data_IF_259334464469
#
_entry.id   IF_259334464469
#
_cell.length_a   1.000
_cell.length_b   1.000
_cell.length_c   1.000
_cell.angle_alpha   90.00
_cell.angle_beta   90.00
_cell.angle_gamma   90.00
#
_symmetry.space_group_name_H-M   'P 1'
#
loop_
_entity.id
_entity.type
_entity.pdbx_description
1 polymer ?
#
# COMPACT_ATOMS: atom_id res chain seq x y z
N UNK A 1 -16.48 14.21 11.86
CA UNK A 1 -16.15 12.60 10.99
C UNK A 1 -14.96 12.74 9.90
N UNK A 2 -14.51 11.47 10.74
CA UNK A 2 -12.80 11.22 10.35
C UNK A 2 -13.02 10.85 8.84
N UNK A 3 -11.64 11.33 8.07
CA UNK A 3 -11.86 11.25 6.85
C UNK A 3 -10.85 9.38 6.97
N UNK A 4 -11.12 8.60 5.67
CA UNK A 4 -9.99 8.18 5.13
C UNK A 4 -8.71 8.83 5.23
N UNK A 5 -8.54 9.33 4.66
CA UNK A 5 -7.06 9.81 4.52
C UNK A 5 -6.06 9.73 5.85
N UNK A 6 -6.89 10.39 6.89
CA UNK A 6 -6.44 10.45 7.95
C UNK A 6 -5.93 9.07 8.87
N UNK A 7 -7.19 7.93 8.57
CA UNK A 7 -7.03 6.79 8.78
C UNK A 7 -5.25 6.06 8.77
N UNK A 8 -5.25 6.60 7.48
CA UNK A 8 -4.14 6.16 6.04
C UNK A 8 -2.78 6.61 6.83
N UNK A 9 -2.73 8.16 7.15
CA UNK A 9 -1.89 8.57 7.92
C UNK A 9 -1.15 8.17 9.08
N UNK A 10 -2.61 7.61 9.79
CA UNK A 10 -2.18 7.46 11.17
C UNK A 10 -1.34 5.62 11.09
N UNK A 11 -2.23 5.26 10.08
CA UNK A 11 -1.34 3.33 9.87
C UNK A 11 -0.16 3.58 9.69
N UNK A 12 0.18 4.32 8.16
CA UNK A 12 1.59 4.69 8.58
C UNK A 12 2.55 5.16 9.22
N UNK A 13 2.20 5.84 10.25
CA UNK A 13 2.54 6.77 11.35
C UNK A 13 3.04 5.76 12.71
N UNK A 14 2.18 4.66 13.00
CA UNK A 14 2.31 3.60 13.30
C UNK A 14 2.61 2.58 12.61
N UNK A 15 3.09 2.07 11.52
CA UNK A 15 3.87 1.71 10.87
C UNK A 15 2.79 0.34 10.23
N UNK A 16 1.33 0.10 10.65
CA UNK A 16 0.27 -0.85 9.74
C UNK A 16 0.55 -0.36 8.89
N UNK A 17 1.74 -0.77 7.92
CA UNK A 17 0.95 -0.45 6.05
C UNK A 17 0.13 -1.57 5.52
N UNK A 18 0.03 -2.32 6.74
CA UNK A 18 -1.26 -3.31 5.71
C UNK A 18 -2.23 -2.71 5.58
N UNK A 19 -2.85 -2.35 7.02
CA UNK A 19 -3.92 -1.34 7.29
C UNK A 19 -4.01 0.00 5.97
N UNK A 20 -3.09 0.66 5.96
CA UNK A 20 -2.76 1.84 5.39
C UNK A 20 -2.76 1.62 3.55
N UNK A 21 -2.15 0.24 3.45
CA UNK A 21 -2.29 0.00 1.72
C UNK A 21 -3.76 -0.65 1.20
N UNK A 22 -4.74 -1.11 2.72
CA UNK A 22 -5.72 -1.38 2.24
C UNK A 22 -6.53 -0.87 1.69
N UNK A 23 -6.61 0.32 2.42
CA UNK A 23 -7.03 1.58 2.30
C UNK A 23 -6.76 2.47 0.61
N UNK A 24 -5.34 3.07 1.01
CA UNK A 24 -4.99 3.91 0.32
C UNK A 24 -4.55 2.98 -1.49
N UNK A 25 -4.98 1.42 -1.62
CA UNK A 25 -5.22 1.19 -3.00
C UNK A 25 -6.46 1.09 -3.68
N UNK A 26 -7.70 2.13 -3.00
CA UNK A 26 -9.09 2.46 -3.14
C UNK A 26 -8.76 3.72 -3.94
N UNK A 27 -8.38 4.74 -3.49
CA UNK A 27 -8.11 6.39 -3.82
C UNK A 27 -7.57 6.50 -5.00
N UNK A 28 -8.13 7.47 -5.88
CA UNK A 28 -8.36 7.76 -7.20
C UNK A 28 -7.93 9.32 -7.58
N UNK A 29 -8.15 10.00 -6.60
CA UNK A 29 -7.66 11.60 -6.64
C UNK A 29 -6.13 12.05 -6.57
N UNK A 30 -5.68 12.64 -7.39
CA UNK A 30 -4.09 13.15 -7.18
C UNK A 30 -3.30 11.48 -6.96
N UNK A 31 -3.83 10.42 -7.63
CA UNK A 31 -2.48 9.60 -7.87
C UNK A 31 -2.42 8.81 -8.91
N UNK A 32 -1.33 8.57 -9.72
CA UNK A 32 -0.96 8.25 -10.79
C UNK A 32 -1.21 6.41 -10.68
N UNK A 33 -1.83 6.27 -11.72
CA UNK A 33 -1.91 4.36 -11.80
C UNK A 33 -1.19 3.45 -11.48
N UNK A 34 0.21 3.85 -11.80
CA UNK A 34 1.46 3.35 -11.36
C UNK A 34 1.25 3.50 -10.27
N UNK A 35 1.29 4.57 -9.05
CA UNK A 35 1.46 4.47 -7.88
C UNK A 35 0.46 3.51 -6.90
N UNK A 36 -0.81 3.99 -7.46
CA UNK A 36 -1.90 2.84 -7.10
C UNK A 36 -1.73 1.12 -7.31
N UNK A 37 -1.05 1.15 -8.63
CA UNK A 37 -0.91 -0.16 -8.94
C UNK A 37 -0.20 -1.31 -7.74
N UNK A 38 1.23 -0.40 -7.76
CA UNK A 38 2.02 -0.49 -6.40
C UNK A 38 1.63 -0.68 -5.04
N UNK A 39 0.82 -0.02 -4.38
CA UNK A 39 0.11 0.12 -3.29
C UNK A 39 -0.67 -1.44 -3.74
N UNK A 40 -1.87 -1.55 -4.51
CA UNK A 40 -2.42 -2.62 -4.68
C UNK A 40 -1.53 -4.33 -4.42
N UNK A 41 -0.43 -4.08 -5.57
CA UNK A 41 0.61 -5.39 -5.47
C UNK A 41 1.37 -5.72 -3.83
N UNK A 42 1.31 -4.49 -3.40
CA UNK A 42 1.83 -4.60 -1.75
C UNK A 42 1.17 -5.07 -0.59
N UNK A 43 0.08 -4.74 -0.76
CA UNK A 43 -1.13 -5.25 0.04
C UNK A 43 -1.62 -6.69 -0.51
N UNK A 44 -1.62 -6.81 -1.64
CA UNK A 44 -1.79 -8.56 -2.34
C UNK A 44 -0.44 -9.24 -1.68
N UNK A 45 0.87 -8.94 -2.10
CA UNK A 45 1.74 -9.77 -1.59
C UNK A 45 1.58 -9.75 -0.08
N UNK A 46 1.20 -9.38 0.81
CA UNK A 46 1.16 -9.02 2.51
C UNK A 46 -0.14 -10.45 2.46
N UNK A 47 -1.09 -9.92 1.86
CA UNK A 47 -2.29 -11.22 2.18
C UNK A 47 -2.38 -12.26 1.57
N UNK A 48 -1.63 -12.48 0.11
CA UNK A 48 -1.67 -13.71 -0.38
C UNK A 48 0.15 -14.31 -0.84
N UNK A 49 0.74 -13.89 -0.19
CA UNK A 49 2.29 -13.99 -0.53
C UNK A 49 2.28 -15.76 -1.33
N UNK A 50 1.84 -16.79 -0.76
CA UNK A 50 1.82 -17.98 -1.69
C UNK A 50 1.45 -17.86 -3.68
N UNK A 51 0.58 -16.91 -3.64
CA UNK A 51 0.68 -16.86 -4.88
C UNK A 51 0.80 -16.11 -6.08
N UNK A 52 1.33 -15.31 -4.65
CA UNK A 52 2.70 -13.95 -5.74
C UNK A 52 4.45 -14.84 -6.13
N UNK A 53 4.19 -15.83 -5.02
CA UNK A 53 6.17 -16.54 -4.18
C UNK A 53 5.45 -17.71 -5.83
N UNK A 54 4.18 -18.14 -6.15
CA UNK A 54 4.33 -19.29 -6.87
C UNK A 54 4.57 -18.72 -8.50
N UNK A 55 4.62 -17.30 -8.95
CA UNK A 55 4.29 -17.06 -9.98
C UNK A 55 5.43 -16.22 -10.13
N UNK A 56 6.93 -16.71 -9.42
CA UNK A 56 7.70 -15.37 -9.66
C UNK A 56 7.83 -14.36 -8.96
N UNK A 57 7.17 -13.92 -8.32
CA UNK A 57 7.30 -12.54 -7.91
C UNK A 57 8.22 -11.96 -6.60
N UNK A 58 9.03 -11.28 -7.23
CA UNK A 58 9.54 -10.44 -5.78
C UNK A 58 8.97 -9.96 -4.65
N UNK A 59 8.27 -10.43 -3.66
CA UNK A 59 7.31 -9.86 -2.70
C UNK A 59 7.98 -9.10 -1.83
N UNK A 60 9.40 -9.44 -1.45
CA UNK A 60 9.72 -8.50 -0.27
C UNK A 60 10.22 -6.83 -1.17
N UNK A 61 10.54 -6.88 -2.53
CA UNK A 61 10.51 -5.77 -3.46
C UNK A 61 9.55 -4.97 -3.61
N UNK A 62 7.83 -5.95 -3.88
CA UNK A 62 6.92 -5.71 -3.93
C UNK A 62 6.58 -4.58 -2.90
N UNK A 63 6.39 -5.53 -1.88
CA UNK A 63 5.85 -4.77 -0.44
C UNK A 63 6.90 -3.12 0.03
N UNK A 64 8.39 -2.97 -0.18
CA UNK A 64 9.31 -2.07 -0.07
C UNK A 64 8.44 -1.05 -1.23
N UNK A 65 7.93 -1.13 -2.66
CA UNK A 65 7.88 -0.28 -2.87
C UNK A 65 6.30 0.32 -2.97
N UNK A 66 5.54 -0.28 -2.53
CA UNK A 66 4.17 -0.27 -1.66
C UNK A 66 4.26 0.36 -0.85
N UNK A 67 4.73 0.60 0.44
CA UNK A 67 5.38 0.84 1.65
C UNK A 67 5.91 2.41 1.00
N UNK A 68 6.73 2.61 0.43
CA UNK A 68 7.64 3.83 -0.20
C UNK A 68 6.81 4.95 -0.67
N UNK A 69 5.52 3.85 -1.83
CA UNK A 69 4.59 4.97 -2.10
C UNK A 69 3.32 5.48 -1.16
N UNK A 70 2.83 5.07 -0.31
CA UNK A 70 2.04 4.80 0.24
C UNK A 70 2.82 5.93 1.55
N UNK A 71 4.09 6.18 1.99
CA UNK A 71 4.50 7.20 2.92
C UNK A 71 5.06 8.25 2.15
N UNK A 72 5.38 7.80 0.69
CA UNK A 72 5.64 9.32 0.22
C UNK A 72 4.44 10.38 -0.08
N UNK A 73 3.07 9.25 -0.19
CA UNK A 73 1.74 10.39 -0.37
C UNK A 73 1.03 10.73 1.18
N UNK A 74 1.34 10.09 2.31
CA UNK A 74 1.01 9.96 3.27
C UNK A 74 1.65 9.70 4.89
N UNK A 75 2.69 10.06 4.37
CA UNK A 75 3.45 9.70 5.63
C UNK A 75 3.75 11.21 6.68
N UNK A 76 3.24 12.15 5.90
CA UNK A 76 3.11 13.24 6.74
C UNK A 76 2.32 13.28 7.67
#
# INVERSE_FOLDING_TARGET
MIKKTDIVREAVREGDFKKALRIAKGFRINITVADRDKMSRAYECIVHPEFYRQIGTDIPKAIAEGKEVVSRLYGA
#
